data_IF_995399701842
#
_entry.id   IF_995399701842
#
_cell.length_a   1.000
_cell.length_b   1.000
_cell.length_c   1.000
_cell.angle_alpha   90.00
_cell.angle_beta   90.00
_cell.angle_gamma   90.00
#
_symmetry.space_group_name_H-M   'P 1'
#
loop_
_entity.id
_entity.type
_entity.pdbx_description
1 polymer ?
#
# COMPACT_ATOMS: atom_id res chain seq x y z
N UNK A 1 -27.91 16.67 -19.46
CA UNK A 1 -27.52 15.46 -18.78
C UNK A 1 -26.42 15.50 -17.77
N UNK A 2 -26.88 14.97 -16.25
CA UNK A 2 -25.95 14.64 -15.64
C UNK A 2 -25.31 13.87 -15.39
N UNK A 3 -23.86 13.75 -15.94
CA UNK A 3 -22.28 13.09 -15.52
C UNK A 3 -22.84 12.38 -14.06
N UNK A 4 -23.27 11.45 -13.54
CA UNK A 4 -23.17 10.64 -12.35
C UNK A 4 -21.77 9.98 -12.93
N UNK A 5 -21.27 10.57 -11.20
CA UNK A 5 -19.86 10.35 -11.23
C UNK A 5 -19.85 9.19 -10.24
N UNK A 6 -19.95 7.88 -11.19
CA UNK A 6 -20.08 6.33 -10.73
C UNK A 6 -18.36 6.06 -10.41
N UNK A 7 -18.18 5.49 -9.05
CA UNK A 7 -16.92 5.05 -8.14
C UNK A 7 -15.66 6.10 -8.40
N UNK A 8 -15.71 6.90 -7.01
CA UNK A 8 -14.69 7.11 -6.89
C UNK A 8 -13.43 6.62 -6.16
N UNK A 9 -12.89 5.89 -7.11
CA UNK A 9 -11.92 4.92 -7.49
C UNK A 9 -11.66 4.94 -5.73
N UNK A 10 -11.21 3.71 -5.67
CA UNK A 10 -11.17 2.76 -4.39
C UNK A 10 -9.67 1.93 -4.52
N UNK A 11 -8.99 3.54 -4.12
CA UNK A 11 -7.39 3.49 -3.82
C UNK A 11 -7.19 2.12 -3.11
N UNK A 12 -6.26 1.13 -3.45
CA UNK A 12 -6.20 -0.18 -2.79
C UNK A 12 -5.81 0.25 -1.32
N UNK A 13 -6.17 -0.28 -0.68
CA UNK A 13 -5.52 -0.24 0.79
C UNK A 13 -4.55 -0.92 1.36
N UNK A 14 -3.35 -0.10 1.96
CA UNK A 14 -2.14 -0.70 1.79
C UNK A 14 -2.12 -1.85 2.92
N UNK A 15 -1.30 -2.42 2.34
CA UNK A 15 -0.76 -4.44 2.76
C UNK A 15 -0.21 -4.47 4.05
N UNK A 16 0.20 -4.89 5.23
CA UNK A 16 0.87 -4.70 5.83
C UNK A 16 1.12 -6.23 6.10
N UNK A 17 2.74 -6.28 6.22
CA UNK A 17 3.05 -7.75 6.81
C UNK A 17 4.33 -7.66 8.13
N UNK A 18 3.98 -8.26 8.96
CA UNK A 18 5.17 -8.60 9.89
C UNK A 18 6.06 -9.28 10.39
N UNK A 19 7.37 -9.43 10.17
CA UNK A 19 7.82 -10.67 10.58
C UNK A 19 9.13 -10.55 11.67
N UNK A 20 8.49 -11.63 12.66
CA UNK A 20 9.92 -11.02 13.98
C UNK A 20 10.65 -12.23 14.00
N UNK A 21 12.21 -12.12 14.12
CA UNK A 21 12.96 -13.21 14.70
C UNK A 21 13.17 -12.94 16.41
N UNK A 22 14.41 -13.76 17.52
CA UNK A 22 14.52 -13.16 18.19
C UNK A 22 15.05 -11.88 19.11
N UNK A 23 15.25 -11.29 18.12
CA UNK A 23 16.25 -9.85 17.94
C UNK A 23 15.86 -8.66 16.85
N UNK A 24 15.09 -8.90 16.21
CA UNK A 24 14.77 -8.30 15.12
C UNK A 24 13.30 -8.16 14.85
N UNK A 25 12.21 -7.23 14.26
CA UNK A 25 10.99 -6.99 14.06
C UNK A 25 10.95 -6.28 12.95
N UNK A 26 10.93 -7.06 11.68
CA UNK A 26 10.29 -6.17 10.12
C UNK A 26 9.18 -6.13 10.32
N UNK A 27 8.73 -4.47 9.61
CA UNK A 27 7.24 -4.35 9.02
C UNK A 27 7.52 -4.11 7.89
N UNK A 28 7.06 -4.52 7.11
CA UNK A 28 6.65 -3.92 5.11
C UNK A 28 5.31 -3.64 4.94
N UNK A 29 5.27 -2.45 4.64
CA UNK A 29 4.39 -1.66 3.83
C UNK A 29 4.25 -1.46 2.58
N UNK A 30 3.28 -2.10 1.97
CA UNK A 30 3.32 -2.18 0.29
C UNK A 30 1.73 -0.78 0.18
N UNK A 31 1.66 0.13 -0.37
CA UNK A 31 0.72 1.08 -1.24
C UNK A 31 0.80 0.68 -2.69
N UNK A 32 -0.51 0.78 -3.32
CA UNK A 32 -0.45 0.27 -4.65
C UNK A 32 -1.56 1.62 -5.14
N UNK A 33 -0.69 2.55 -5.93
CA UNK A 33 -1.62 3.82 -6.59
C UNK A 33 -2.22 3.44 -7.57
N UNK A 34 -3.13 3.75 -8.22
CA UNK A 34 -3.59 4.08 -9.69
C UNK A 34 -3.37 5.14 -10.38
N UNK A 35 -2.90 5.51 -11.47
CA UNK A 35 -2.36 6.89 -11.79
C UNK A 35 -3.75 6.97 -13.04
N UNK A 36 -3.73 7.94 -13.07
CA UNK A 36 -4.83 8.44 -13.91
C UNK A 36 -4.71 8.00 -15.36
N UNK A 37 -3.68 6.85 -15.83
CA UNK A 37 -3.71 6.66 -17.15
C UNK A 37 -4.02 5.34 -16.88
N UNK A 38 -4.70 4.86 -15.96
CA UNK A 38 -5.05 3.25 -15.24
C UNK A 38 -3.67 2.68 -15.02
N UNK A 39 -2.70 2.75 -15.24
CA UNK A 39 -1.15 2.22 -14.55
C UNK A 39 -1.30 2.30 -12.86
N UNK A 40 -0.74 1.33 -12.90
CA UNK A 40 -0.23 1.24 -11.24
C UNK A 40 0.85 1.36 -11.07
N UNK A 41 1.27 2.20 -9.97
CA UNK A 41 2.60 2.14 -9.33
C UNK A 41 2.74 1.88 -7.84
N UNK A 42 3.57 1.45 -7.48
CA UNK A 42 3.96 0.40 -6.05
C UNK A 42 4.94 0.79 -5.51
N UNK A 43 4.68 1.23 -3.79
CA UNK A 43 5.78 1.61 -3.41
C UNK A 43 6.19 0.61 -2.20
N UNK A 44 7.17 0.32 -1.75
CA UNK A 44 7.02 -0.79 -0.34
C UNK A 44 8.12 0.28 0.39
N UNK A 45 8.04 0.43 1.75
CA UNK A 45 9.07 0.76 2.84
C UNK A 45 8.88 -0.30 3.73
N UNK A 46 10.23 -1.09 3.82
CA UNK A 46 10.40 -1.76 5.52
C UNK A 46 10.78 -1.23 6.16
N UNK A 47 10.66 -1.01 7.76
CA UNK A 47 11.04 -0.86 8.76
C UNK A 47 12.00 -1.76 9.58
N UNK A 48 13.01 -2.13 9.97
CA UNK A 48 13.58 -2.95 11.19
C UNK A 48 13.71 -2.43 12.72
N UNK A 49 13.04 -2.88 13.36
CA UNK A 49 13.37 -2.67 14.77
C UNK A 49 14.47 -3.34 15.32
N UNK A 50 15.70 -3.54 15.53
CA UNK A 50 16.40 -4.06 16.82
C UNK A 50 15.95 -4.21 18.17
N UNK A 51 15.80 -5.32 18.49
CA UNK A 51 15.67 -5.19 20.20
C UNK A 51 16.82 -4.98 20.76
#
# INVERSE_FOLDING_TARGET
MAQTATEQDFAPLPQYRQSKTSNQTWVSVTTTRIDPDGSTTQHSVIINKLS
#
